data_IF_334788304726
#
_entry.id   IF_334788304726
#
_cell.length_a   1.000
_cell.length_b   1.000
_cell.length_c   1.000
_cell.angle_alpha   90.00
_cell.angle_beta   90.00
_cell.angle_gamma   90.00
#
_symmetry.space_group_name_H-M   'P 1'
#
loop_
_entity.id
_entity.type
_entity.pdbx_description
1 polymer ?
#
# COMPACT_ATOMS: atom_id res chain seq x y z
N UNK A 1 16.50 11.65 1.15
CA UNK A 1 16.02 10.59 1.14
C UNK A 1 16.39 9.62 0.41
N UNK A 2 16.17 8.30 1.49
CA UNK A 2 16.53 7.25 0.73
C UNK A 2 15.39 6.20 0.64
N UNK A 3 15.31 6.07 -0.78
CA UNK A 3 14.07 5.41 -1.18
C UNK A 3 13.94 4.03 -1.22
N UNK A 4 14.98 3.35 -0.78
CA UNK A 4 15.05 2.08 -0.31
C UNK A 4 15.23 1.56 1.40
N UNK A 5 14.19 2.80 1.63
CA UNK A 5 13.88 2.74 3.32
C UNK A 5 12.46 1.78 3.97
N UNK A 6 13.04 1.04 4.99
CA UNK A 6 11.42 0.92 5.45
C UNK A 6 10.27 2.19 5.70
N UNK A 7 10.63 3.22 5.30
CA UNK A 7 9.84 4.16 5.26
C UNK A 7 8.64 4.30 4.26
N UNK A 8 9.77 3.82 3.23
CA UNK A 8 8.73 3.42 1.84
C UNK A 8 8.73 2.05 1.42
N UNK A 9 8.61 1.03 2.64
CA UNK A 9 8.21 -0.06 2.18
C UNK A 9 6.69 -0.34 2.39
N UNK A 10 6.45 -1.45 1.69
CA UNK A 10 4.48 -1.87 1.40
C UNK A 10 4.20 -2.06 2.87
N UNK A 11 5.34 -3.13 3.72
CA UNK A 11 5.11 -3.57 4.82
C UNK A 11 4.97 -2.49 6.18
N UNK A 12 5.40 -1.27 5.94
CA UNK A 12 5.17 -0.23 6.72
C UNK A 12 3.97 0.78 6.19
N UNK A 13 2.73 0.48 6.78
CA UNK A 13 1.54 1.34 6.45
C UNK A 13 1.31 2.59 7.75
N UNK A 14 2.55 2.86 8.40
CA UNK A 14 2.36 4.01 8.64
C UNK A 14 3.05 5.42 8.41
N UNK A 15 3.71 4.95 7.66
CA UNK A 15 4.42 6.22 6.89
C UNK A 15 4.25 6.29 5.33
N UNK A 16 4.57 7.12 5.03
CA UNK A 16 4.97 7.55 3.43
C UNK A 16 5.06 8.88 3.23
N UNK A 17 6.38 8.98 2.82
CA UNK A 17 7.06 10.37 2.41
C UNK A 17 6.83 11.06 3.91
N UNK A 18 6.71 12.60 3.74
CA UNK A 18 6.35 13.18 4.77
C UNK A 18 4.99 12.80 5.80
N UNK A 19 3.64 12.09 5.31
CA UNK A 19 3.03 11.29 5.79
C UNK A 19 3.28 10.43 7.12
N UNK A 20 2.36 10.86 8.13
CA UNK A 20 2.58 9.27 9.04
C UNK A 20 2.66 10.07 10.64
N UNK A 21 3.07 9.08 11.27
CA UNK A 21 3.34 9.21 13.22
C UNK A 21 5.27 8.82 12.57
N UNK A 22 5.59 9.63 13.94
CA UNK A 22 7.28 9.67 14.50
C UNK A 22 7.91 8.30 14.14
N UNK A 23 7.33 7.22 14.27
CA UNK A 23 8.16 5.90 13.93
C UNK A 23 7.64 5.16 13.13
N UNK A 24 7.73 3.82 12.42
CA UNK A 24 6.60 3.10 11.41
C UNK A 24 6.61 1.69 12.14
N UNK A 25 6.04 1.09 11.20
CA UNK A 25 5.97 -0.37 12.01
C UNK A 25 6.18 -1.41 10.85
N UNK A 26 6.87 -2.42 10.80
CA UNK A 26 6.98 -3.69 9.54
C UNK A 26 6.30 -4.80 10.14
N UNK A 27 5.16 -4.82 9.35
CA UNK A 27 4.23 -6.26 9.80
C UNK A 27 4.55 -7.45 9.18
N UNK A 28 5.73 -7.50 8.25
CA UNK A 28 6.74 -8.58 7.91
C UNK A 28 7.70 -9.16 9.42
N UNK A 29 8.25 -8.22 9.94
CA UNK A 29 8.84 -8.35 11.01
C UNK A 29 8.91 -8.53 12.28
N UNK A 30 7.52 -7.57 12.64
CA UNK A 30 6.60 -7.28 13.68
C UNK A 30 7.20 -6.53 14.86
N UNK A 31 8.24 -5.55 14.09
CA UNK A 31 8.82 -4.58 15.13
C UNK A 31 8.53 -3.06 14.85
N UNK A 32 8.48 -2.24 15.67
CA UNK A 32 8.26 -0.68 15.66
C UNK A 32 9.63 -0.20 14.64
N UNK A 33 9.82 0.73 14.03
CA UNK A 33 11.04 1.19 13.96
C UNK A 33 11.01 2.67 13.67
N UNK A 34 12.25 2.76 15.11
CA UNK A 34 12.19 4.27 15.28
C UNK A 34 12.92 5.13 14.26
N UNK A 35 13.36 4.70 13.24
CA UNK A 35 14.60 5.33 12.57
C UNK A 35 13.70 4.52 11.11
N UNK A 36 12.87 4.84 10.39
CA UNK A 36 12.57 3.65 9.20
C UNK A 36 13.18 4.63 8.28
N UNK A 37 13.43 5.69 8.07
CA UNK A 37 14.04 6.46 6.91
C UNK A 37 15.86 5.95 7.00
N UNK A 38 15.96 5.53 7.97
CA UNK A 38 17.75 5.02 7.85
C UNK A 38 18.06 3.00 7.96
N UNK A 39 16.75 2.94 7.92
CA UNK A 39 16.97 1.15 7.97
C UNK A 39 16.52 1.13 6.46
N UNK A 40 16.45 -0.54 6.56
CA UNK A 40 16.10 -1.36 5.30
C UNK A 40 16.53 -2.69 6.01
N UNK A 41 15.74 -3.86 5.10
CA UNK A 41 16.02 -5.57 4.73
C UNK A 41 15.50 -6.04 3.54
N UNK A 42 16.08 -7.66 3.61
CA UNK A 42 15.88 -7.92 2.62
C UNK A 42 14.61 -8.11 1.76
N UNK A 43 13.64 -8.36 2.46
CA UNK A 43 11.91 -7.96 1.78
C UNK A 43 11.27 -6.71 1.87
N UNK A 44 12.60 -6.06 1.24
CA UNK A 44 11.69 -4.08 1.32
C UNK A 44 11.22 -4.45 0.09
N UNK A 45 9.90 -3.76 -0.29
CA UNK A 45 9.26 -3.92 -1.39
C UNK A 45 8.52 -2.33 -1.58
N UNK A 46 9.51 -1.82 -2.80
CA UNK A 46 8.60 0.18 -2.81
C UNK A 46 7.10 0.45 -2.96
N UNK A 47 6.90 1.03 -2.11
CA UNK A 47 5.43 1.51 -2.64
C UNK A 47 5.48 2.58 -3.70
N UNK A 48 6.04 3.52 -4.06
CA UNK A 48 5.82 4.38 -5.08
C UNK A 48 6.43 4.53 -6.64
N UNK A 49 6.45 2.40 -6.53
CA UNK A 49 7.06 2.02 -7.52
C UNK A 49 5.78 1.19 -8.40
N UNK A 50 5.66 0.70 -9.58
CA UNK A 50 4.58 -0.62 -10.20
C UNK A 50 5.30 -1.48 -10.13
N UNK A 51 4.42 -2.55 -9.69
CA UNK A 51 4.45 -3.76 -9.27
C UNK A 51 5.91 -4.85 -10.70
N UNK A 52 5.58 -4.41 -11.61
CA UNK A 52 6.75 -5.20 -12.46
C UNK A 52 7.99 -4.48 -12.01
N UNK A 53 8.05 -2.81 -11.43
CA UNK A 53 9.20 -2.62 -11.48
C UNK A 53 9.93 -2.63 -9.90
N UNK A 54 8.99 -3.05 -9.05
CA UNK A 54 8.71 -3.22 -7.71
C UNK A 54 9.65 -4.69 -7.64
N UNK A 55 9.16 -5.83 -8.46
CA UNK A 55 9.81 -7.25 -8.57
C UNK A 55 11.22 -6.99 -9.20
N UNK A 56 11.42 -6.03 -9.74
CA UNK A 56 12.76 -6.01 -10.17
C UNK A 56 14.00 -5.79 -9.11
N UNK A 57 13.52 -4.49 -8.50
CA UNK A 57 14.13 -4.06 -7.83
C UNK A 57 14.46 -4.43 -6.00
N UNK A 58 13.58 -5.58 -5.97
CA UNK A 58 13.28 -6.58 -4.94
C UNK A 58 14.39 -7.38 -5.16
N UNK A 59 14.74 -8.13 -6.36
CA UNK A 59 16.00 -9.51 -6.34
C UNK A 59 17.10 -8.43 -6.12
N UNK A 60 17.36 -7.03 -6.50
CA UNK A 60 18.52 -6.73 -6.29
C UNK A 60 18.63 -5.98 -4.79
N UNK A 61 17.55 -5.54 -3.97
CA UNK A 61 17.67 -5.16 -2.86
C UNK A 61 17.86 -6.55 -1.94
N UNK A 62 17.03 -7.85 -1.98
CA UNK A 62 17.23 -8.83 -1.01
C UNK A 62 19.24 -9.77 -1.24
N UNK A 63 19.34 -9.49 -2.83
CA UNK A 63 21.12 -9.45 -3.04
C UNK A 63 21.78 -9.11 -2.03
N UNK A 64 21.19 -7.67 -1.55
CA UNK A 64 22.34 -6.49 -0.62
C UNK A 64 21.96 -6.48 0.75
N UNK A 65 21.09 -6.86 1.00
CA UNK A 65 20.50 -7.13 2.44
C UNK A 65 19.94 -7.78 3.07
N UNK A 66 20.42 -8.37 4.39
CA UNK A 66 19.52 -9.83 4.97
C UNK A 66 18.49 -10.18 4.86
N UNK A 67 17.27 -10.90 4.50
CA UNK A 67 15.94 -10.75 4.58
C UNK A 67 15.52 -11.22 5.94
N UNK A 68 16.10 -11.71 7.05
CA UNK A 68 15.69 -12.16 8.38
C UNK A 68 15.93 -11.04 9.68
N UNK A 69 16.56 -9.96 8.88
CA UNK A 69 16.74 -8.47 10.05
C UNK A 69 16.46 -7.31 9.31
N UNK A 70 16.23 -6.33 10.16
CA UNK A 70 16.22 -4.77 9.85
C UNK A 70 17.53 -4.42 10.01
N UNK A 71 18.52 -3.50 9.46
CA UNK A 71 19.84 -3.24 9.13
C UNK A 71 20.14 -1.66 9.14
N UNK A 72 20.48 -0.73 9.57
CA UNK A 72 20.64 0.83 8.88
C UNK A 72 21.63 0.53 7.51
N UNK A 73 21.15 1.77 7.00
CA UNK A 73 21.40 1.59 5.24
C UNK A 73 22.86 1.83 5.39
N UNK A 74 23.05 2.74 6.58
CA UNK A 74 24.62 3.18 6.41
C UNK A 74 25.95 2.39 6.37
N UNK A 75 25.66 0.93 7.74
CA UNK A 75 26.56 0.69 8.07
C UNK A 75 26.07 -0.90 7.51
N UNK A 76 24.95 -1.23 7.32
CA UNK A 76 24.72 -2.66 7.67
C UNK A 76 24.85 -3.82 8.24
N UNK A 77 24.49 -2.83 9.70
CA UNK A 77 24.05 -3.18 10.75
C UNK A 77 23.26 -2.93 11.52
N UNK A 78 22.31 -4.15 12.48
CA UNK A 78 21.61 -4.02 13.20
C UNK A 78 21.70 -3.29 14.42
N UNK A 79 21.17 -2.47 14.56
CA UNK A 79 21.05 -1.76 15.85
C UNK A 79 19.82 -1.85 17.03
N UNK A 80 19.71 -2.30 17.43
CA UNK A 80 18.34 -2.60 18.92
C UNK A 80 17.84 -1.69 19.27
N UNK A 81 18.69 -0.33 18.90
CA UNK A 81 18.02 0.99 19.02
C UNK A 81 16.88 1.77 18.03
N UNK A 82 17.06 1.02 16.89
CA UNK A 82 16.40 1.49 15.90
C UNK A 82 14.99 0.85 15.28
N UNK A 83 15.13 -0.02 16.26
CA UNK A 83 13.74 -1.29 16.47
C UNK A 83 13.73 -1.18 17.82
N UNK A 84 11.96 -1.58 18.34
CA UNK A 84 11.52 -2.05 18.99
C UNK A 84 10.51 -2.82 18.73
N UNK A 85 10.41 -4.38 20.10
CA UNK A 85 9.63 -5.49 20.37
C UNK A 85 9.23 -4.76 21.59
N UNK A 86 9.38 -4.15 22.18
CA UNK A 86 9.01 -4.36 23.77
C UNK A 86 7.35 -4.23 23.72
N UNK A 87 6.80 -4.80 24.71
CA UNK A 87 5.22 -4.78 25.07
C UNK A 87 4.19 -3.55 25.06
N UNK A 88 5.37 -2.97 25.91
CA UNK A 88 5.15 -1.06 26.78
C UNK A 88 4.90 -0.34 25.14
N UNK A 89 5.65 -0.29 24.22
CA UNK A 89 6.02 0.35 23.03
C UNK A 89 5.18 -0.51 22.28
N UNK A 90 4.57 -1.53 22.23
CA UNK A 90 3.38 -1.82 21.46
C UNK A 90 2.25 -1.06 21.88
N UNK A 91 1.81 -1.44 23.14
CA UNK A 91 0.82 -0.78 23.81
C UNK A 91 0.36 0.65 24.04
N UNK A 92 1.66 1.50 23.39
CA UNK A 92 1.36 2.63 23.36
C UNK A 92 1.12 3.34 22.20
N UNK A 93 2.04 2.47 21.13
CA UNK A 93 1.82 2.58 19.83
C UNK A 93 0.36 2.07 19.50
N UNK A 94 -0.06 1.32 20.23
CA UNK A 94 -1.84 0.88 19.81
C UNK A 94 -2.63 1.76 20.16
N UNK A 95 -2.23 3.04 21.06
CA UNK A 95 -3.06 4.05 20.98
C UNK A 95 -3.91 4.97 20.02
N UNK A 96 -2.89 4.72 18.70
CA UNK A 96 -3.62 5.71 17.65
C UNK A 96 -4.08 4.40 16.60
N UNK A 97 -5.32 4.82 16.18
CA UNK A 97 -6.42 3.68 15.91
C UNK A 97 -5.84 3.06 14.33
N UNK A 98 -4.90 3.96 13.70
CA UNK A 98 -4.19 3.47 12.51
C UNK A 98 -3.47 2.46 13.00
N UNK A 99 -2.34 2.95 13.68
CA UNK A 99 -1.28 1.67 14.23
C UNK A 99 -1.58 0.57 14.62
N UNK A 100 -2.93 0.49 15.43
CA UNK A 100 -3.18 -0.59 15.92
C UNK A 100 -3.96 -1.73 15.03
N UNK A 101 -4.68 -0.98 13.86
CA UNK A 101 -4.96 -2.13 13.01
C UNK A 101 -3.91 -2.51 11.98
N UNK A 102 -2.85 -1.70 11.65
CA UNK A 102 -1.54 -1.84 10.67
C UNK A 102 -0.58 -2.95 11.58
N UNK A 103 -0.58 -2.65 13.67
CA UNK A 103 -0.42 -3.80 14.27
C UNK A 103 -0.54 -5.03 13.56
N UNK A 104 -2.36 -5.36 13.73
CA UNK A 104 -3.08 -6.26 13.88
C UNK A 104 -2.31 -7.15 12.34
N UNK A 105 -2.38 -6.51 11.31
CA UNK A 105 -2.06 -7.13 9.66
C UNK A 105 -1.10 -7.98 10.00
N UNK A 106 -0.34 -8.16 10.83
CA UNK A 106 0.90 -9.70 10.46
C UNK A 106 0.51 -10.82 11.39
N UNK A 107 -0.79 -10.77 12.04
CA UNK A 107 -1.31 -12.00 12.76
C UNK A 107 -2.66 -13.15 11.85
N UNK A 108 -2.53 -14.03 12.47
CA UNK A 108 -3.29 -14.92 11.49
C UNK A 108 -4.82 -14.57 11.47
N UNK A 109 -5.49 -14.98 10.70
CA UNK A 109 -6.99 -14.48 10.27
C UNK A 109 -7.24 -13.14 10.55
N UNK A 110 -6.34 -12.01 10.58
CA UNK A 110 -6.29 -10.57 10.75
C UNK A 110 -6.46 -10.40 9.69
N UNK A 111 -5.39 -10.16 8.39
CA UNK A 111 -5.39 -9.89 7.51
C UNK A 111 -6.27 -8.75 7.14
N UNK A 112 -7.58 -9.65 6.76
CA UNK A 112 -8.78 -9.11 5.87
C UNK A 112 -9.39 -7.74 7.12
N UNK A 113 -9.34 -8.28 8.22
CA UNK A 113 -10.20 -7.40 8.91
C UNK A 113 -9.53 -6.09 9.53
N UNK A 114 -8.06 -6.35 9.48
CA UNK A 114 -7.09 -5.17 9.39
C UNK A 114 -7.43 -4.01 8.56
N UNK A 115 -7.71 -4.82 7.00
CA UNK A 115 -7.56 -3.80 5.90
C UNK A 115 -9.18 -3.25 6.20
N UNK A 116 -10.08 -4.16 6.22
CA UNK A 116 -11.69 -3.52 6.40
C UNK A 116 -11.29 -2.33 7.63
N UNK A 117 -11.36 -2.52 8.60
CA UNK A 117 -10.93 -1.33 9.52
C UNK A 117 -10.08 -0.37 8.99
N UNK A 118 -9.19 -0.20 8.47
CA UNK A 118 -8.22 0.62 7.32
C UNK A 118 -9.36 1.06 6.49
N UNK A 119 -9.83 0.58 5.99
CA UNK A 119 -10.89 1.19 4.95
C UNK A 119 -12.08 2.34 5.18
N UNK A 120 -12.39 1.64 6.86
CA UNK A 120 -13.67 2.20 7.27
C UNK A 120 -13.09 3.82 8.14
N UNK A 121 -11.99 3.96 8.39
CA UNK A 121 -11.12 5.21 8.94
C UNK A 121 -10.89 6.07 8.04
N UNK A 122 -11.38 7.13 8.13
CA UNK A 122 -11.07 8.26 7.79
C UNK A 122 -9.59 9.32 7.38
N UNK A 123 -9.37 9.48 6.51
CA UNK A 123 -8.06 10.16 6.78
C UNK A 123 -6.94 9.67 5.65
N UNK A 124 -6.00 10.27 5.29
CA UNK A 124 -4.75 10.12 4.41
C UNK A 124 -4.01 8.82 4.94
N UNK A 125 -3.68 8.91 6.29
CA UNK A 125 -2.90 7.52 7.11
C UNK A 125 -3.42 6.40 6.72
N UNK A 126 -5.11 6.37 7.02
CA UNK A 126 -5.61 5.01 7.46
C UNK A 126 -5.65 4.32 5.65
N UNK A 127 -5.49 5.66 4.94
CA UNK A 127 -5.96 5.20 3.02
C UNK A 127 -4.67 4.65 2.93
N UNK A 128 -3.35 5.64 3.22
CA UNK A 128 -1.68 4.92 2.92
C UNK A 128 -1.60 3.32 3.50
N UNK A 129 -1.99 3.43 4.95
CA UNK A 129 -1.86 1.75 5.67
C UNK A 129 -2.64 0.97 5.11
N UNK A 130 -3.96 0.99 4.92
CA UNK A 130 -4.89 -0.01 3.59
C UNK A 130 -4.12 0.06 2.64
N UNK A 131 -3.73 0.80 1.67
CA UNK A 131 -3.21 0.73 0.09
C UNK A 131 -2.18 0.22 0.32
N UNK A 132 -0.93 0.20 1.07
CA UNK A 132 0.26 -0.30 1.14
C UNK A 132 0.28 -1.97 1.80
N UNK A 133 -0.17 -2.23 2.54
CA UNK A 133 -0.88 -3.02 3.51
C UNK A 133 -1.30 -4.42 1.95
N UNK A 134 -2.53 -3.83 1.27
CA UNK A 134 -3.10 -4.39 0.27
C UNK A 134 -2.37 -4.89 -0.57
N UNK A 135 -1.69 -3.96 -1.04
CA UNK A 135 -0.55 -4.69 -2.20
C UNK A 135 0.02 -6.13 -1.55
N UNK A 136 0.87 -6.01 -0.55
CA UNK A 136 1.54 -7.20 0.29
C UNK A 136 0.59 -8.30 0.55
N UNK A 137 -1.18 -7.92 0.63
CA UNK A 137 -1.79 -9.19 0.82
C UNK A 137 -2.14 -9.48 -0.34
N UNK A 138 -2.33 -8.96 -1.55
CA UNK A 138 -2.86 -9.19 -2.96
C UNK A 138 -1.66 -10.68 -3.36
N UNK A 139 -0.18 -9.59 -3.39
CA UNK A 139 1.10 -10.28 -3.73
C UNK A 139 1.32 -11.34 -3.33
N UNK A 140 0.63 -11.53 -1.91
CA UNK A 140 0.88 -13.20 -1.08
C UNK A 140 -0.05 -14.42 -1.04
N UNK A 141 -1.04 -13.58 -1.67
CA UNK A 141 -2.27 -14.44 -2.83
C UNK A 141 -1.88 -14.94 -3.99
N UNK A 142 -1.59 -14.30 -5.00
CA UNK A 142 -0.85 -14.75 -5.93
C UNK A 142 -0.11 -15.68 -5.96
N UNK A 143 0.93 -15.28 -5.15
CA UNK A 143 2.35 -16.31 -5.00
C UNK A 143 1.96 -17.25 -4.64
N UNK A 144 1.21 -17.33 -3.49
CA UNK A 144 0.00 -18.73 -2.99
C UNK A 144 -0.71 -19.40 -4.13
N UNK A 145 -0.82 -19.27 -5.54
CA UNK A 145 -1.13 -19.67 -6.50
C UNK A 145 -2.94 -19.31 -6.64
N UNK A 146 -3.04 -18.38 -5.50
CA UNK A 146 -4.69 -17.55 -5.32
C UNK A 146 -5.08 -16.71 -7.14
N UNK A 147 -6.06 -16.27 -6.93
CA UNK A 147 -6.44 -14.89 -7.79
C UNK A 147 -6.38 -13.75 -7.09
N UNK A 148 -6.30 -12.74 -8.51
CA UNK A 148 -6.18 -11.18 -8.01
C UNK A 148 -7.39 -10.78 -7.30
N UNK A 149 -8.87 -11.28 -7.98
CA UNK A 149 -10.03 -11.34 -7.36
C UNK A 149 -9.88 -11.11 -5.38
N UNK A 150 -9.14 -11.73 -5.13
CA UNK A 150 -8.44 -11.87 -3.97
C UNK A 150 -8.46 -10.02 -3.40
N UNK A 151 -8.28 -9.49 -4.03
CA UNK A 151 -8.14 -7.99 -3.71
C UNK A 151 -9.11 -7.23 -4.77
N UNK A 152 -10.32 -7.58 -4.91
CA UNK A 152 -11.74 -7.34 -5.57
C UNK A 152 -12.28 -6.03 -4.91
N UNK A 153 -12.66 -6.57 -3.19
CA UNK A 153 -13.34 -5.19 -2.97
C UNK A 153 -12.01 -3.96 -2.52
N UNK A 154 -10.72 -4.24 -2.61
CA UNK A 154 -9.84 -3.14 -2.43
C UNK A 154 -10.12 -2.22 -3.81
N UNK A 155 -9.75 -3.07 -4.64
CA UNK A 155 -9.45 -2.86 -6.14
C UNK A 155 -11.31 -1.70 -6.40
N UNK A 156 -12.46 -2.21 -6.23
CA UNK A 156 -13.45 -1.57 -6.51
C UNK A 156 -13.44 -0.68 -5.31
N UNK A 157 -13.09 -0.32 -4.32
CA UNK A 157 -13.44 0.69 -3.52
C UNK A 157 -12.07 1.52 -3.74
N UNK A 158 -10.96 1.73 -3.50
CA UNK A 158 -10.13 2.07 -4.63
C UNK A 158 -10.44 3.22 -5.65
N UNK A 159 -10.86 2.35 -6.91
CA UNK A 159 -11.46 2.84 -8.00
C UNK A 159 -12.44 4.22 -7.75
N UNK A 160 -13.33 3.46 -6.58
CA UNK A 160 -14.41 4.34 -6.21
C UNK A 160 -13.89 5.41 -5.87
N UNK A 161 -13.07 5.74 -5.46
CA UNK A 161 -11.89 7.38 -4.73
C UNK A 161 -11.39 7.74 -5.53
N UNK A 162 -10.87 7.38 -6.83
CA UNK A 162 -9.83 7.39 -7.11
C UNK A 162 -9.24 9.07 -7.86
N UNK A 163 -10.67 9.79 -7.63
CA UNK A 163 -10.39 10.97 -8.38
C UNK A 163 -10.93 11.97 -6.58
N UNK A 164 -10.82 11.62 -5.68
CA UNK A 164 -11.38 12.22 -4.42
C UNK A 164 -9.98 12.92 -3.81
N UNK A 165 -10.35 13.83 -3.50
CA UNK A 165 -8.75 14.58 -2.95
C UNK A 165 -8.53 13.99 -1.51
N UNK A 166 -7.60 13.38 -1.29
CA UNK A 166 -7.37 12.77 0.47
C UNK A 166 -7.24 13.73 1.55
N UNK A 167 -7.88 13.98 2.24
CA UNK A 167 -7.88 14.72 3.72
C UNK A 167 -6.83 14.98 4.47
N UNK A 168 -5.70 15.42 4.49
CA UNK A 168 -4.20 15.53 4.78
C UNK A 168 -4.04 16.70 5.90
N UNK A 169 -4.31 15.83 7.11
CA UNK A 169 -4.44 16.75 8.65
C UNK A 169 -2.51 17.37 8.26
N UNK A 170 -2.49 18.19 9.48
CA UNK A 170 -1.44 19.04 9.98
C UNK A 170 -0.68 18.00 10.93
N UNK A 171 -1.70 17.11 11.71
CA UNK A 171 -1.30 15.89 12.65
C UNK A 171 -0.58 14.71 11.84
N UNK A 172 -1.00 14.68 10.50
CA UNK A 172 -0.53 13.58 9.54
C UNK A 172 0.85 13.79 9.16
N UNK A 173 1.05 15.00 9.19
CA UNK A 173 2.90 15.08 8.67
C UNK A 173 3.63 15.05 9.75
N UNK A 174 4.73 14.17 9.40
CA UNK A 174 5.10 13.43 10.74
C UNK A 174 6.88 14.23 9.87
N UNK A 175 6.97 14.42 8.87
CA UNK A 175 8.47 15.22 8.81
C UNK A 175 8.02 16.92 7.62
N UNK A 176 8.34 18.22 8.94
CA UNK A 176 8.15 19.11 8.66
C UNK A 176 9.69 20.03 7.90
N UNK A 177 9.54 19.86 6.17
CA UNK A 177 10.90 19.81 6.09
C UNK A 177 11.13 21.76 5.60
N UNK A 178 12.16 22.31 5.09
CA UNK A 178 12.20 23.63 4.76
C UNK A 178 10.69 24.41 3.66
N UNK A 179 9.81 23.08 3.01
CA UNK A 179 8.88 23.62 2.02
C UNK A 179 7.59 24.00 2.92
N UNK A 180 6.45 24.95 2.51
CA UNK A 180 5.49 25.67 3.04
C UNK A 180 4.69 24.17 3.55
N UNK A 181 3.77 24.23 4.58
CA UNK A 181 3.12 23.69 5.00
C UNK A 181 1.84 23.26 3.78
N UNK A 182 1.42 24.32 2.88
CA UNK A 182 0.31 24.00 2.35
C UNK A 182 1.04 23.40 1.14
N UNK A 183 2.19 23.44 0.61
CA UNK A 183 2.66 22.71 -0.44
C UNK A 183 2.91 21.27 -0.26
N UNK A 184 3.52 21.04 0.98
CA UNK A 184 3.69 19.70 1.87
C UNK A 184 2.14 18.69 1.78
N UNK A 185 1.14 19.31 2.21
CA UNK A 185 -0.22 18.69 1.69
C UNK A 185 -0.64 18.13 0.67
N UNK A 186 -0.46 19.18 -0.44
CA UNK A 186 -0.84 18.90 -1.78
C UNK A 186 -0.06 17.97 -2.33
N UNK A 187 1.57 17.94 -2.03
CA UNK A 187 2.39 16.92 -2.79
C UNK A 187 2.10 15.64 -1.52
N UNK A 188 1.37 15.53 -0.84
CA UNK A 188 1.12 14.32 -0.13
C UNK A 188 0.10 13.82 -0.48
N UNK A 189 -1.00 14.86 -0.74
CA UNK A 189 -2.35 14.51 -1.48
C UNK A 189 -1.80 13.68 -2.86
N UNK A 190 -1.02 14.04 -3.40
CA UNK A 190 -0.56 13.85 -4.96
C UNK A 190 -0.07 12.31 -4.64
N UNK A 191 0.70 12.07 -3.76
CA UNK A 191 1.16 10.87 -3.41
C UNK A 191 0.63 10.01 -3.47
N UNK A 192 -0.67 10.07 -2.43
CA UNK A 192 -1.71 8.73 -2.22
C UNK A 192 -2.65 8.70 -2.95
N UNK A 193 -2.83 9.56 -3.81
CA UNK A 193 -3.90 9.48 -5.58
C UNK A 193 -3.03 8.51 -6.04
N UNK A 194 -1.29 9.07 -6.30
CA UNK A 194 -0.52 7.70 -6.96
C UNK A 194 -0.84 6.67 -6.47
N UNK A 195 -0.62 6.16 -5.26
CA UNK A 195 -0.69 4.98 -4.60
C UNK A 195 -2.15 4.64 -4.60
N UNK A 196 -3.19 5.37 -4.98
CA UNK A 196 -4.24 4.50 -5.23
C UNK A 196 -4.36 3.54 -6.71
N UNK A 197 -3.66 4.74 -7.50
CA UNK A 197 -3.35 4.18 -8.96
C UNK A 197 -2.52 3.08 -9.15
N UNK A 198 -1.52 2.79 -8.37
CA UNK A 198 -0.20 1.75 -8.28
C UNK A 198 -1.30 0.89 -7.62
N UNK A 199 -2.27 0.92 -6.70
CA UNK A 199 -2.88 -0.65 -6.37
C UNK A 199 -3.62 -1.02 -7.48
N UNK A 200 -4.44 -0.04 -8.04
CA UNK A 200 -5.41 -0.51 -9.31
C UNK A 200 -4.71 -1.02 -10.64
N UNK A 201 -2.87 -0.41 -10.41
CA UNK A 201 -2.21 -0.83 -11.49
C UNK A 201 -1.89 -2.59 -11.78
N UNK A 202 -1.35 -2.59 -10.03
CA UNK A 202 -0.64 -4.08 -9.62
C UNK A 202 -1.95 -4.81 -9.98
N UNK A 203 -3.17 -4.34 -9.56
CA UNK A 203 -4.48 -5.28 -9.79
C UNK A 203 -4.00 -6.05 -11.20
N UNK A 204 -4.48 -4.53 -11.96
CA UNK A 204 -4.21 -5.07 -13.72
C UNK A 204 -2.86 -6.02 -14.10
N UNK A 205 -2.04 -5.90 -13.35
CA UNK A 205 -1.41 -6.53 -14.08
C UNK A 205 -1.14 -8.26 -14.11
N UNK A 206 -1.88 -8.27 -12.31
CA UNK A 206 -1.99 -9.62 -12.05
C UNK A 206 -3.18 -9.63 -12.77
N UNK A 207 -4.08 -9.25 -12.75
CA UNK A 207 -5.38 -9.48 -13.79
C UNK A 207 -4.83 -10.32 -15.45
N UNK A 208 -4.28 -9.36 -15.39
CA UNK A 208 -3.34 -10.11 -17.24
C UNK A 208 -2.68 -11.43 -17.05
N UNK A 209 -2.00 -11.58 -16.07
CA UNK A 209 -1.47 -12.65 -15.98
C UNK A 209 -2.26 -14.25 -16.06
N UNK A 210 -3.73 -13.52 -15.74
CA UNK A 210 -4.66 -14.80 -15.45
C UNK A 210 -5.38 -14.60 -16.62
N UNK A 211 -5.18 -13.49 -17.85
CA UNK A 211 -6.05 -13.56 -18.74
C UNK A 211 -6.88 -12.72 -18.61
N UNK A 212 -7.51 -12.07 -17.71
CA UNK A 212 -9.13 -11.44 -17.38
C UNK A 212 -8.99 -10.45 -17.70
N UNK A 213 -10.29 -9.73 -18.92
CA UNK A 213 -10.01 -8.13 -19.19
C UNK A 213 -9.57 -7.37 -18.70
N UNK A 214 -9.65 -7.30 -17.01
CA UNK A 214 -9.17 -6.22 -16.28
C UNK A 214 -7.95 -5.95 -16.59
N UNK A 215 -6.97 -6.46 -16.94
CA UNK A 215 -5.65 -7.36 -17.55
C UNK A 215 -5.53 -5.75 -18.42
N UNK A 216 -6.45 -5.59 -19.46
CA UNK A 216 -5.81 -5.27 -20.55
C UNK A 216 -5.81 -3.21 -20.73
N UNK A 217 -5.87 -3.09 -19.04
CA UNK A 217 -6.19 -1.97 -18.72
C UNK A 217 -4.58 -1.20 -18.19
N UNK A 218 -3.67 -2.19 -18.62
CA UNK A 218 -2.29 -1.95 -18.03
C UNK A 218 -1.62 -0.80 -18.53
N UNK A 219 -0.35 0.00 -17.85
CA UNK A 219 0.69 1.23 -17.67
C UNK A 219 -0.67 2.13 -17.45
N UNK A 220 -1.50 2.07 -16.27
CA UNK A 220 -1.87 3.39 -16.04
C UNK A 220 -0.95 3.96 -15.39
N UNK A 221 -0.53 3.96 -14.39
CA UNK A 221 0.60 4.60 -13.71
C UNK A 221 1.61 5.49 -14.83
N UNK A 222 2.34 4.79 -15.28
CA UNK A 222 3.55 5.51 -16.92
C UNK A 222 2.43 6.26 -17.13
N UNK A 223 1.38 5.88 -18.14
CA UNK A 223 0.51 7.15 -18.75
C UNK A 223 0.06 8.27 -17.53
N UNK A 224 -0.08 8.02 -16.40
CA UNK A 224 -0.15 9.23 -15.61
C UNK A 224 0.83 10.03 -15.19
N UNK A 225 2.08 9.24 -15.27
CA UNK A 225 3.37 10.36 -14.90
C UNK A 225 3.51 10.97 -16.23
N UNK A 226 3.20 10.52 -17.17
CA UNK A 226 3.27 10.95 -18.54
C UNK A 226 2.81 12.12 -18.93
N UNK A 227 1.14 11.85 -18.41
CA UNK A 227 0.36 13.24 -18.65
C UNK A 227 0.21 14.18 -17.44
N UNK A 228 1.08 13.92 -16.88
CA UNK A 228 1.00 14.92 -15.50
C UNK A 228 2.97 15.49 -15.18
N UNK A 229 3.42 16.03 -16.01
CA UNK A 229 4.94 16.76 -16.00
C UNK A 229 5.09 17.39 -14.84
N UNK A 230 4.18 17.47 -13.69
CA UNK A 230 4.08 18.32 -12.77
C UNK A 230 3.25 17.57 -11.37
N UNK A 231 3.87 17.99 -10.38
CA UNK A 231 3.17 17.37 -9.37
C UNK A 231 1.72 18.34 -8.96
N UNK A 232 1.10 18.08 -9.96
CA UNK A 232 -0.60 19.24 -9.76
C UNK A 232 -1.66 18.10 -10.05
N UNK A 233 -2.15 18.61 -8.75
CA UNK A 233 -3.48 17.26 -8.25
C UNK A 233 -4.60 17.80 -8.87
N UNK A 234 -4.82 18.85 -10.06
CA UNK A 234 -6.00 19.27 -10.85
C UNK A 234 -5.83 18.58 -12.28
N UNK A 235 -4.35 18.73 -12.48
CA UNK A 235 -4.40 17.82 -13.87
C UNK A 235 -3.93 16.36 -13.98
N UNK A 236 -3.86 15.58 -12.41
CA UNK A 236 -3.79 14.68 -12.39
C UNK A 236 -5.39 13.76 -12.12
N UNK A 237 -6.03 14.56 -11.76
CA UNK A 237 -7.86 14.62 -11.56
C UNK A 237 -8.28 14.62 -12.95
N UNK A 238 -7.92 15.69 -13.74
CA UNK A 238 -8.63 15.89 -15.03
C UNK A 238 -8.59 14.95 -15.86
N UNK A 239 -7.23 13.87 -15.69
CA UNK A 239 -6.63 13.06 -16.31
C UNK A 239 -7.37 11.58 -16.36
N UNK A 240 -7.53 11.36 -14.69
CA UNK A 240 -8.05 10.45 -14.19
C UNK A 240 -9.64 10.21 -14.65
N UNK A 241 -9.98 11.66 -14.74
CA UNK A 241 -11.48 11.59 -15.11
C UNK A 241 -11.81 11.17 -16.61
N UNK A 242 -10.63 11.75 -17.51
CA UNK A 242 -11.09 11.59 -18.60
C UNK A 242 -10.64 9.97 -19.54
N UNK A 243 -9.68 9.23 -18.70
CA UNK A 243 -8.34 8.64 -19.37
C UNK A 243 -8.96 7.18 -18.22
N UNK A 244 -8.26 7.49 -17.33
CA UNK A 244 -7.89 6.26 -16.37
C UNK A 244 -9.74 5.54 -15.98
N UNK A 245 -10.57 6.62 -15.16
CA UNK A 245 -11.54 5.88 -14.71
C UNK A 245 -12.76 5.09 -16.13
N UNK A 246 -12.52 5.93 -17.06
CA UNK A 246 -13.47 4.86 -18.06
C UNK A 246 -12.66 3.72 -19.02
N UNK A 247 -11.27 3.81 -19.23
CA UNK A 247 -10.50 2.68 -19.44
C UNK A 247 -10.65 1.76 -18.89
N UNK A 248 -10.67 1.54 -17.07
CA UNK A 248 -11.48 0.82 -16.02
C UNK A 248 -12.51 0.22 -16.39
N UNK A 249 -13.34 1.37 -15.98
CA UNK A 249 -14.93 0.98 -16.21
C UNK A 249 -15.66 0.19 -17.29
N UNK A 250 -14.98 0.37 -18.39
CA UNK A 250 -15.09 -0.30 -19.78
C UNK A 250 -14.44 -1.96 -19.72
N UNK A 251 -14.01 -2.49 -18.49
CA UNK A 251 -13.95 -3.48 -17.77
C UNK A 251 -14.07 -4.44 -16.77
N UNK A 252 -14.60 -3.60 -15.61
CA UNK A 252 -15.02 -4.03 -14.80
C UNK A 252 -16.61 -3.37 -15.28
N UNK A 253 -17.57 -4.28 -14.92
CA UNK A 253 -19.22 -3.12 -14.79
C UNK A 253 -19.46 -3.66 -13.27
N UNK A 254 -20.28 -3.03 -12.86
CA UNK A 254 -21.05 -3.37 -11.57
C UNK A 254 -21.44 -4.59 -11.56
N UNK A 255 -22.24 -5.17 -12.70
CA UNK A 255 -22.89 -6.07 -12.52
C UNK A 255 -21.90 -7.61 -12.49
N UNK A 256 -20.36 -7.55 -13.10
CA UNK A 256 -19.64 -8.09 -12.87
C UNK A 256 -18.52 -8.23 -11.84
N UNK A 257 -18.50 -6.81 -11.10
CA UNK A 257 -18.11 -7.06 -9.64
C UNK A 257 -18.65 -7.76 -8.95
N UNK A 258 -20.39 -7.60 -8.83
CA UNK A 258 -21.37 -8.45 -8.09
C UNK A 258 -21.08 -10.00 -8.01
N UNK A 259 -20.96 -10.59 -9.44
CA UNK A 259 -20.30 -11.75 -10.02
C UNK A 259 -19.33 -12.39 -8.94
N UNK A 260 -17.75 -11.37 -9.42
CA UNK A 260 -17.06 -11.96 -9.14
C UNK A 260 -16.95 -11.84 -7.19
N UNK A 261 -17.74 -11.14 -6.79
CA UNK A 261 -17.88 -10.74 -5.52
C UNK A 261 -18.60 -12.29 -4.72
N UNK A 262 -19.72 -12.77 -5.49
CA UNK A 262 -20.27 -13.83 -5.20
C UNK A 262 -19.35 -15.16 -5.46
N UNK A 263 -18.54 -14.66 -6.46
CA UNK A 263 -17.87 -16.17 -6.72
C UNK A 263 -16.73 -15.97 -5.35
N UNK A 264 -16.37 -15.23 -5.06
CA UNK A 264 -15.36 -15.35 -3.44
C UNK A 264 -15.76 -15.79 -2.18
N UNK A 265 -17.20 -15.49 -2.37
CA UNK A 265 -17.80 -15.82 -1.07
C UNK A 265 -18.15 -17.37 -0.87
N UNK A 266 -18.96 -17.52 -2.20
CA UNK A 266 -18.26 -19.79 -2.28
C UNK A 266 -17.26 -20.12 -2.16
N UNK A 267 -15.73 -19.82 -2.40
CA UNK A 267 -14.86 -19.88 -2.84
C UNK A 267 -14.63 -20.12 -0.66
N UNK A 268 -15.28 -19.30 -0.11
CA UNK A 268 -14.64 -19.31 1.11
C UNK A 268 -15.06 -20.35 2.09
N UNK A 269 -16.66 -20.90 1.56
CA UNK A 269 -17.15 -21.90 2.06
C UNK A 269 -17.29 -23.11 1.82
N UNK A 270 -16.01 -23.26 0.81
CA UNK A 270 -15.21 -25.08 0.08
C UNK A 270 -14.07 -24.96 0.46
N UNK A 271 -13.23 -23.46 0.99
CA UNK A 271 -11.37 -24.03 0.87
C UNK A 271 -11.06 -23.14 2.22
N UNK A 272 -11.36 -23.07 3.65
CA UNK A 272 -11.04 -22.18 4.10
C UNK A 272 -9.73 -21.92 4.78
N UNK A 273 -8.38 -22.37 4.18
CA UNK A 273 -7.62 -21.97 4.18
C UNK A 273 -6.63 -21.26 3.37
N UNK A 274 -7.10 -20.75 2.59
CA UNK A 274 -6.57 -20.18 0.81
C UNK A 274 -6.67 -18.69 0.78
N UNK A 275 -6.50 -18.14 1.67
CA UNK A 275 -6.71 -16.48 1.33
C UNK A 275 -8.37 -16.02 1.77
N UNK A 276 -9.49 -16.20 1.31
CA UNK A 276 -10.53 -16.19 1.98
C UNK A 276 -11.25 -16.53 2.96
N UNK A 277 -10.81 -15.28 3.67
CA UNK A 277 -12.10 -14.92 4.92
C UNK A 277 -12.99 -13.57 4.69
N UNK A 278 -14.16 -14.03 4.91
CA UNK A 278 -15.55 -12.63 4.23
C UNK A 278 -15.04 -11.02 5.22
N UNK A 279 -15.86 -10.66 4.40
CA UNK A 279 -16.06 -9.37 4.28
C UNK A 279 -17.48 -8.80 4.36
#
# INVERSE_FOLDING_TARGET
MNLHSCQNCWFNGLQYGALGIAVGYCSVHKKILNIADGTTCGLHLRKDLPLYRVKQVAVHHSDKYPENMIIRIISGIEDKRDISSDDKDLLSLRQDAVADAALDFGLLGSKIESLAQLKAMPGARAEVAMLSLARGYISNCIERNGKWTSGLHLYWWTRSRLTDIPDVGVRDIRAVGATQLARQQILIAWSVVMLRLTLIDDVVEYAAIQDDPIGKAKGLLDRAAESTQTFNLRSLSKWLKAEAIPSIDSRLSYTRYVELSQELHKESMDMPNVCVDDV
#
